data_IF_289658624832
#
_entry.id   IF_289658624832
#
_cell.length_a   1.000
_cell.length_b   1.000
_cell.length_c   1.000
_cell.angle_alpha   90.00
_cell.angle_beta   90.00
_cell.angle_gamma   90.00
#
_symmetry.space_group_name_H-M   'P 1'
#
loop_
_entity.id
_entity.type
_entity.pdbx_description
1 polymer ?
#
# COMPACT_ATOMS: atom_id res chain seq x y z
N UNK A 1 58.19 20.44 -27.59
CA UNK A 1 56.45 19.53 -28.19
C UNK A 1 56.99 18.22 -27.81
N UNK A 2 56.42 17.81 -26.57
CA UNK A 2 56.69 16.27 -26.09
C UNK A 2 55.41 15.91 -25.66
N UNK A 3 54.87 14.95 -26.73
CA UNK A 3 53.87 13.81 -26.38
C UNK A 3 54.63 12.97 -25.90
N UNK A 4 54.74 12.29 -24.44
CA UNK A 4 54.86 11.46 -23.51
C UNK A 4 54.13 10.34 -24.49
N UNK A 5 54.79 9.50 -24.88
CA UNK A 5 54.07 7.95 -25.35
C UNK A 5 53.25 7.36 -24.09
N UNK A 6 52.03 7.67 -23.73
CA UNK A 6 51.03 6.74 -23.52
C UNK A 6 51.55 5.59 -23.26
N UNK A 7 51.72 4.93 -22.56
CA UNK A 7 51.80 3.16 -22.15
C UNK A 7 50.22 2.76 -22.87
N UNK A 8 50.38 1.86 -23.80
CA UNK A 8 49.20 1.42 -24.25
C UNK A 8 48.43 0.70 -22.54
N UNK A 9 49.08 -0.11 -22.13
CA UNK A 9 47.90 -0.30 -20.66
C UNK A 9 47.52 0.70 -19.74
N UNK A 10 48.56 1.81 -20.08
CA UNK A 10 47.82 3.08 -19.15
C UNK A 10 46.62 3.52 -19.76
N UNK A 11 46.75 3.88 -20.62
CA UNK A 11 45.51 4.20 -21.40
C UNK A 11 44.19 3.30 -21.42
N UNK A 12 44.53 2.19 -21.48
CA UNK A 12 43.35 1.10 -20.74
C UNK A 12 43.00 1.29 -19.75
N UNK A 13 43.68 1.54 -18.54
CA UNK A 13 43.41 1.45 -17.73
C UNK A 13 42.88 2.59 -16.87
N UNK A 14 42.83 3.83 -17.73
CA UNK A 14 42.48 4.73 -17.23
C UNK A 14 40.56 4.81 -17.90
N UNK A 15 40.68 4.32 -19.16
CA UNK A 15 39.02 4.46 -20.03
C UNK A 15 38.67 2.86 -18.92
N UNK A 16 38.86 2.00 -18.33
CA UNK A 16 38.47 1.11 -17.53
C UNK A 16 37.84 1.77 -16.26
N UNK A 17 38.91 2.47 -16.01
CA UNK A 17 38.37 3.59 -14.46
C UNK A 17 37.21 5.09 -15.10
N UNK A 18 37.24 5.73 -16.15
CA UNK A 18 35.90 6.36 -16.75
C UNK A 18 34.96 5.68 -17.00
N UNK A 19 35.02 4.35 -17.65
CA UNK A 19 33.63 3.59 -17.93
C UNK A 19 33.33 2.68 -16.04
N UNK A 20 33.89 2.62 -15.25
CA UNK A 20 33.41 2.19 -13.78
C UNK A 20 32.83 3.64 -13.22
N UNK A 21 33.46 4.88 -13.45
CA UNK A 21 33.25 5.77 -12.94
C UNK A 21 31.70 5.83 -13.48
N UNK A 22 31.83 6.03 -14.75
CA UNK A 22 29.92 6.49 -15.08
C UNK A 22 29.52 5.64 -15.63
N UNK A 23 29.75 3.78 -15.24
CA UNK A 23 28.66 3.02 -14.68
C UNK A 23 28.00 3.21 -13.28
N UNK A 24 29.01 3.57 -12.94
CA UNK A 24 28.31 4.13 -10.98
C UNK A 24 27.87 4.84 -11.00
N UNK A 25 28.09 6.26 -11.33
CA UNK A 25 27.72 7.52 -12.01
C UNK A 25 25.98 7.01 -12.54
N UNK A 26 25.70 6.11 -13.21
CA UNK A 26 24.34 5.64 -14.33
C UNK A 26 24.20 4.85 -13.06
N UNK A 27 24.45 4.00 -12.48
CA UNK A 27 23.62 2.92 -11.13
C UNK A 27 23.34 3.67 -10.20
N UNK A 28 24.02 5.12 -9.65
CA UNK A 28 24.05 5.87 -8.84
C UNK A 28 22.66 6.81 -9.06
N UNK A 29 22.61 7.24 -10.73
CA UNK A 29 21.57 8.11 -11.51
C UNK A 29 20.04 6.82 -11.29
N UNK A 30 20.34 5.17 -11.59
CA UNK A 30 19.21 4.49 -11.33
C UNK A 30 19.22 4.16 -9.90
N UNK A 31 19.81 5.21 -8.70
CA UNK A 31 19.03 5.21 -7.67
C UNK A 31 17.58 5.72 -7.61
N UNK A 32 16.57 4.90 -8.15
CA UNK A 32 15.17 4.99 -7.47
C UNK A 32 15.66 4.70 -6.08
N UNK A 33 14.59 5.30 -5.19
CA UNK A 33 14.60 4.72 -3.63
C UNK A 33 14.83 3.53 -3.18
N UNK A 34 15.09 3.40 -1.67
CA UNK A 34 14.88 2.49 -1.32
C UNK A 34 14.23 1.17 -2.06
N UNK A 35 14.75 0.32 -2.60
CA UNK A 35 14.32 -0.47 -3.29
C UNK A 35 13.12 -1.29 -3.08
N UNK A 36 12.34 -1.41 -3.98
CA UNK A 36 10.88 -1.48 -3.63
C UNK A 36 10.40 -2.47 -2.98
N UNK A 37 9.59 -2.87 -1.78
CA UNK A 37 9.78 -3.87 -0.76
C UNK A 37 9.18 -4.69 -1.74
N UNK A 38 9.49 -6.12 -1.12
CA UNK A 38 8.84 -7.30 -2.22
C UNK A 38 7.81 -7.59 -1.71
N UNK A 39 6.61 -7.91 -2.42
CA UNK A 39 5.16 -8.16 -2.10
C UNK A 39 4.67 -8.69 -0.59
N UNK A 40 5.21 -9.84 -0.06
CA UNK A 40 5.54 -9.77 1.61
C UNK A 40 5.90 -8.49 2.93
N UNK A 41 6.96 -8.47 1.98
CA UNK A 41 7.53 -6.94 3.10
C UNK A 41 6.84 -5.32 2.86
N UNK A 42 5.63 -5.68 1.75
CA UNK A 42 5.34 -4.42 1.41
C UNK A 42 4.18 -3.87 2.37
N UNK A 43 3.11 -4.78 2.67
CA UNK A 43 2.53 -4.36 3.84
C UNK A 43 2.90 -3.62 5.19
N UNK A 44 3.94 -4.30 5.27
CA UNK A 44 4.67 -4.00 6.59
C UNK A 44 5.35 -2.46 6.68
N UNK A 45 6.05 -2.22 5.41
CA UNK A 45 6.74 -1.54 4.80
C UNK A 45 5.68 -0.03 4.95
N UNK A 46 4.39 0.18 4.64
CA UNK A 46 3.55 0.75 3.92
C UNK A 46 2.91 1.71 5.77
N UNK A 47 3.05 0.42 6.64
CA UNK A 47 2.34 1.24 7.86
C UNK A 47 3.38 1.78 8.61
N UNK A 48 2.74 3.20 9.09
CA UNK A 48 3.98 4.23 9.65
C UNK A 48 4.50 3.31 10.96
N UNK A 49 5.83 3.19 10.99
CA UNK A 49 6.44 2.84 12.73
C UNK A 49 6.32 1.55 12.93
N UNK A 50 5.68 0.55 11.93
CA UNK A 50 5.87 -1.11 11.60
C UNK A 50 7.32 -1.45 12.22
N UNK A 51 8.55 -0.37 12.06
CA UNK A 51 9.80 -0.87 12.37
C UNK A 51 9.95 -1.16 13.89
N UNK A 52 8.74 -0.34 14.47
CA UNK A 52 9.11 -0.04 16.00
C UNK A 52 8.07 -1.00 16.83
N UNK A 53 7.53 -1.57 16.89
CA UNK A 53 6.26 -2.64 16.51
C UNK A 53 5.43 -3.84 16.51
N UNK A 54 4.90 -4.27 17.10
CA UNK A 54 4.19 -5.66 17.04
C UNK A 54 3.36 -5.67 15.77
N UNK A 55 3.94 -5.71 14.40
CA UNK A 55 3.29 -6.34 13.48
C UNK A 55 2.92 -7.14 13.41
N UNK A 56 1.46 -7.14 13.22
CA UNK A 56 0.01 -8.74 13.60
C UNK A 56 -0.60 -8.72 12.17
N UNK A 57 -1.06 -10.09 12.23
CA UNK A 57 -1.53 -10.30 10.62
C UNK A 57 -2.48 -9.90 10.37
N UNK A 58 -3.39 -9.98 9.26
CA UNK A 58 -4.68 -9.37 9.43
C UNK A 58 -5.58 -9.17 10.31
N UNK A 59 -6.26 -7.89 10.67
CA UNK A 59 -7.29 -7.96 11.43
C UNK A 59 -8.41 -9.23 11.04
N UNK A 60 -8.57 -10.11 12.33
CA UNK A 60 -9.59 -11.30 12.33
C UNK A 60 -11.19 -10.25 11.62
N UNK A 61 -11.17 -8.96 11.94
CA UNK A 61 -12.87 -8.40 11.34
C UNK A 61 -13.26 -8.41 10.08
N UNK A 62 -12.07 -8.31 9.33
CA UNK A 62 -12.26 -8.79 7.79
C UNK A 62 -11.92 -10.09 7.30
N UNK A 63 -12.44 -9.98 6.00
CA UNK A 63 -12.12 -11.58 5.45
C UNK A 63 -10.80 -11.21 5.27
N UNK A 64 -10.09 -12.83 5.28
CA UNK A 64 -8.74 -12.75 3.95
C UNK A 64 -8.71 -12.84 2.95
N UNK A 65 -8.87 -11.51 2.00
CA UNK A 65 -8.41 -11.08 0.87
C UNK A 65 -7.52 -11.30 0.21
N UNK A 66 -6.11 -11.32 0.90
CA UNK A 66 -4.81 -11.39 0.13
C UNK A 66 -3.91 -11.82 0.59
N UNK A 67 -2.96 -12.87 0.35
CA UNK A 67 -1.78 -13.35 1.29
C UNK A 67 -1.13 -12.38 1.92
N UNK A 68 -1.14 -11.40 1.11
CA UNK A 68 -0.23 -10.35 1.89
C UNK A 68 -0.66 -9.26 2.55
N UNK A 69 -1.03 -9.63 3.94
CA UNK A 69 -1.18 -8.25 4.39
C UNK A 69 -1.35 -8.45 6.11
N UNK A 70 -1.44 -7.04 6.34
CA UNK A 70 -0.78 -6.72 7.88
C UNK A 70 -1.61 -5.45 8.60
N UNK A 71 -1.21 -5.93 10.03
CA UNK A 71 -1.73 -4.32 9.94
C UNK A 71 -0.96 -3.96 11.29
N UNK A 72 -1.51 -2.64 11.55
CA UNK A 72 -0.41 -1.68 12.80
C UNK A 72 -1.38 -0.94 14.12
N UNK A 73 -1.25 -0.90 14.52
CA UNK A 73 -1.85 -0.03 16.17
C UNK A 73 -0.91 0.74 16.35
N UNK A 74 -2.38 1.72 16.70
CA UNK A 74 -1.57 3.36 17.32
C UNK A 74 -2.66 3.72 18.47
N UNK A 75 -2.30 4.76 18.87
CA UNK A 75 -3.10 5.66 20.10
C UNK A 75 -4.21 6.07 19.78
N UNK A 76 -5.24 5.80 21.23
CA UNK A 76 -6.70 5.90 21.15
C UNK A 76 -7.97 5.18 20.09
N UNK A 77 -6.68 3.76 19.90
CA UNK A 77 -7.32 2.45 19.76
C UNK A 77 -8.00 2.81 17.88
N UNK A 78 -6.75 3.68 17.49
CA UNK A 78 -6.70 3.75 16.17
C UNK A 78 -5.78 2.24 15.42
N UNK A 79 -6.18 2.44 14.42
CA UNK A 79 -4.93 1.11 13.35
C UNK A 79 -5.13 1.05 12.03
N UNK A 80 -4.47 0.70 11.17
CA UNK A 80 -4.32 0.47 9.70
C UNK A 80 -4.55 -1.10 9.82
N UNK A 81 -5.06 -1.56 8.31
CA UNK A 81 -4.84 -2.81 8.17
C UNK A 81 -4.58 -2.79 6.02
N UNK A 82 -3.82 -3.71 5.97
CA UNK A 82 -3.39 -3.54 4.55
C UNK A 82 -3.57 -4.43 3.93
N UNK A 83 -3.53 -4.73 2.40
CA UNK A 83 -3.77 -5.92 1.61
C UNK A 83 -3.04 -5.07 0.45
N UNK A 84 -1.99 -6.41 0.25
CA UNK A 84 -1.29 -5.93 -1.01
C UNK A 84 -1.79 -7.12 -2.00
N UNK A 85 -1.73 -6.75 -3.52
CA UNK A 85 -2.05 -7.82 -4.84
C UNK A 85 -0.87 -7.01 -6.12
N UNK A 86 -0.15 -8.39 -6.26
CA UNK A 86 0.45 -7.73 -7.97
C UNK A 86 -0.38 -8.11 -9.15
N UNK A 87 -1.55 -8.66 -8.87
CA UNK A 87 -2.41 -9.14 -9.83
C UNK A 87 -3.79 -8.27 -9.95
N UNK A 88 -4.23 -7.91 -11.01
CA UNK A 88 -4.98 -6.70 -11.34
C UNK A 88 -6.53 -7.60 -11.20
N UNK A 89 -6.68 -9.05 -11.38
CA UNK A 89 -7.65 -9.61 -11.54
C UNK A 89 -7.93 -10.31 -9.85
N UNK A 90 -7.07 -10.73 -9.37
CA UNK A 90 -7.03 -11.05 -7.71
C UNK A 90 -7.10 -9.75 -7.20
N UNK A 91 -6.69 -8.42 -7.50
CA UNK A 91 -7.04 -7.38 -6.54
C UNK A 91 -8.69 -7.30 -6.70
N UNK A 92 -9.34 -7.20 -8.31
CA UNK A 92 -10.77 -6.65 -8.34
C UNK A 92 -11.59 -7.91 -8.05
N UNK A 93 -11.54 -9.09 -7.49
CA UNK A 93 -12.53 -9.94 -7.06
C UNK A 93 -12.24 -9.75 -5.65
N UNK A 94 -10.98 -9.77 -4.88
CA UNK A 94 -10.89 -9.11 -3.83
C UNK A 94 -11.27 -7.88 -3.45
N UNK A 95 -11.49 -7.04 -3.76
CA UNK A 95 -12.02 -5.29 -3.98
C UNK A 95 -13.72 -5.57 -3.61
N UNK A 96 -14.69 -6.88 -5.32
CA UNK A 96 -15.79 -7.18 -4.47
C UNK A 96 -16.15 -8.44 -3.63
N UNK A 97 -15.24 -8.92 -3.24
CA UNK A 97 -15.61 -9.68 -1.72
C UNK A 97 -15.29 -8.91 -0.64
N UNK A 98 -15.00 -7.99 -0.23
CA UNK A 98 -14.65 -6.86 0.63
C UNK A 98 -16.01 -5.91 0.45
N UNK A 99 -16.31 -5.84 -0.58
CA UNK A 99 -17.45 -4.60 -0.42
C UNK A 99 -18.66 -5.20 0.38
N UNK A 100 -18.82 -6.70 -0.79
CA UNK A 100 -20.09 -7.20 -0.52
C UNK A 100 -19.95 -7.42 1.47
N UNK A 101 -18.67 -8.15 1.51
CA UNK A 101 -18.88 -8.17 3.28
C UNK A 101 -19.38 -7.07 4.06
N UNK A 102 -18.94 -5.63 3.40
CA UNK A 102 -19.20 -4.47 4.53
C UNK A 102 -20.56 -4.27 3.78
N UNK A 103 -20.51 -4.01 2.73
CA UNK A 103 -22.66 -3.97 3.00
C UNK A 103 -22.91 -5.16 3.83
N UNK A 104 -22.53 -5.99 3.57
CA UNK A 104 -23.75 -6.99 4.79
C UNK A 104 -23.09 -6.61 6.34
N UNK A 105 -22.44 -6.15 6.75
CA UNK A 105 -21.53 -6.20 8.13
C UNK A 105 -21.77 -4.99 8.69
N UNK A 106 -21.85 -3.72 7.70
CA UNK A 106 -22.11 -2.36 8.21
C UNK A 106 -22.77 -1.42 7.18
N UNK A 107 -22.07 -0.06 7.44
CA UNK A 107 -22.84 1.18 6.74
C UNK A 107 -21.66 1.24 5.74
N UNK A 108 -22.31 1.60 4.42
CA UNK A 108 -21.15 2.24 3.83
C UNK A 108 -21.85 3.38 3.04
N UNK A 109 -20.53 4.97 3.00
CA UNK A 109 -20.98 5.60 2.35
C UNK A 109 -19.74 5.87 1.75
N UNK A 110 -19.81 7.19 0.64
CA UNK A 110 -18.66 7.03 -0.56
C UNK A 110 -18.41 8.48 0.22
N UNK A 111 -17.14 8.92 0.65
CA UNK A 111 -16.72 10.64 1.11
C UNK A 111 -15.55 10.91 0.83
N UNK A 112 -15.55 12.22 0.45
CA UNK A 112 -14.36 13.02 -0.40
C UNK A 112 -13.82 13.41 0.84
N UNK A 113 -12.24 12.97 0.73
CA UNK A 113 -10.94 13.46 1.80
C UNK A 113 -10.17 14.21 1.04
N UNK A 114 -9.32 15.52 1.74
CA UNK A 114 -8.36 15.83 1.68
C UNK A 114 -7.65 16.21 2.60
N UNK A 115 -6.42 15.71 2.44
CA UNK A 115 -5.55 15.59 2.98
C UNK A 115 -4.31 16.47 2.75
N UNK A 116 -4.05 17.54 2.59
CA UNK A 116 -2.90 18.18 1.93
C UNK A 116 -2.47 19.18 2.59
N UNK A 117 -3.32 19.79 3.73
CA UNK A 117 -2.37 20.14 5.47
C UNK A 117 -1.85 18.77 5.87
N UNK A 118 -2.35 17.62 5.69
CA UNK A 118 -1.44 16.80 6.91
C UNK A 118 -0.30 16.22 5.94
N UNK A 119 -0.51 16.36 4.56
CA UNK A 119 0.93 16.11 3.63
C UNK A 119 1.82 17.20 4.10
N UNK A 120 1.25 18.61 4.14
CA UNK A 120 2.26 19.62 3.84
C UNK A 120 3.19 19.51 4.87
N UNK A 121 2.49 19.11 6.22
CA UNK A 121 3.32 18.52 7.89
C UNK A 121 4.00 18.17 7.76
N UNK A 122 3.89 16.67 7.22
CA UNK A 122 4.78 15.55 7.25
C UNK A 122 5.78 15.43 5.99
N UNK A 123 5.68 16.99 4.71
CA UNK A 123 6.50 17.04 3.99
C UNK A 123 7.97 18.26 4.83
N UNK A 124 7.00 19.14 5.61
CA UNK A 124 8.12 19.53 6.32
C UNK A 124 8.87 18.81 7.04
N UNK A 125 8.18 17.94 7.92
CA UNK A 125 8.88 17.02 8.65
C UNK A 125 10.33 16.23 7.62
N UNK A 126 9.94 15.78 6.92
CA UNK A 126 10.63 14.62 6.05
C UNK A 126 11.98 15.36 5.33
N UNK A 127 11.43 16.84 4.79
CA UNK A 127 12.90 17.88 5.03
C UNK A 127 13.68 18.22 6.10
N UNK A 128 12.92 18.45 6.92
CA UNK A 128 14.00 18.62 8.45
C UNK A 128 14.63 17.81 8.39
N UNK A 129 14.43 16.03 8.19
CA UNK A 129 15.21 15.08 7.95
C UNK A 129 16.08 14.70 7.10
N UNK A 130 16.38 15.59 5.72
CA UNK A 130 16.59 15.33 4.54
C UNK A 130 16.02 14.16 3.74
N UNK A 131 15.06 13.35 4.17
CA UNK A 131 14.31 12.40 3.68
C UNK A 131 13.22 12.34 2.68
N UNK A 132 13.24 14.18 2.51
CA UNK A 132 12.00 13.96 2.24
C UNK A 132 12.21 13.56 -0.09
N UNK A 133 11.14 13.19 -0.20
CA UNK A 133 10.51 12.83 -1.83
C UNK A 133 9.32 13.16 -2.20
N UNK A 134 9.26 13.77 -3.61
CA UNK A 134 8.26 13.99 -4.20
C UNK A 134 7.03 12.75 -3.86
N UNK A 135 5.82 13.62 -3.73
CA UNK A 135 4.56 12.67 -3.92
C UNK A 135 3.78 13.20 -5.16
N UNK A 136 3.33 12.22 -5.67
CA UNK A 136 3.03 12.27 -7.33
C UNK A 136 1.53 12.79 -7.45
N UNK A 137 0.32 11.69 -6.26
CA UNK A 137 -0.69 11.53 -5.97
C UNK A 137 -1.34 12.66 -6.06
N UNK A 138 -2.78 12.85 -6.26
CA UNK A 138 -4.01 13.71 -5.35
C UNK A 138 -3.88 13.72 -3.97
N UNK A 139 -4.07 15.14 -3.93
CA UNK A 139 -4.24 15.28 -2.09
C UNK A 139 -5.27 15.40 -1.67
N UNK A 140 -6.55 14.89 -2.71
CA UNK A 140 -7.98 14.85 -2.60
C UNK A 140 -8.54 13.98 -3.60
N UNK A 141 -9.11 12.81 -2.63
CA UNK A 141 -9.67 11.39 -3.03
C UNK A 141 -10.89 10.93 -2.86
N UNK A 142 -11.79 10.23 -3.35
CA UNK A 142 -13.05 9.73 -3.12
C UNK A 142 -12.78 8.63 -1.87
N UNK A 143 -12.94 8.36 -1.01
CA UNK A 143 -12.64 7.21 0.21
C UNK A 143 -14.37 6.50 0.43
N UNK A 144 -13.97 5.03 1.21
CA UNK A 144 -15.62 4.54 1.23
C UNK A 144 -15.25 4.67 2.85
N UNK A 145 -16.07 5.26 3.32
CA UNK A 145 -16.50 5.53 4.81
C UNK A 145 -17.28 3.66 5.29
N UNK A 146 -17.04 3.06 6.08
CA UNK A 146 -17.10 2.33 6.95
C UNK A 146 -17.38 2.78 8.38
N UNK A 147 -18.94 2.13 8.72
CA UNK A 147 -18.93 2.08 10.20
C UNK A 147 -19.62 0.84 10.18
N UNK A 148 -19.50 -0.30 11.59
CA UNK A 148 -19.88 -0.83 11.77
C UNK A 148 -19.55 -1.14 13.68
N UNK A 149 -20.59 -2.26 14.41
CA UNK A 149 -20.24 -2.09 15.89
C UNK A 149 -18.85 -2.42 16.11
N UNK A 150 -18.01 -2.94 15.15
CA UNK A 150 -16.70 -3.48 15.75
C UNK A 150 -15.55 -2.14 15.33
N UNK A 151 -15.80 -1.83 14.53
CA UNK A 151 -14.73 -0.43 14.03
C UNK A 151 -15.50 0.00 13.14
N UNK A 152 -14.85 1.66 12.68
CA UNK A 152 -15.47 2.29 11.80
C UNK A 152 -14.22 3.31 11.49
N UNK A 153 -13.99 3.95 10.04
CA UNK A 153 -12.92 4.31 9.39
C UNK A 153 -13.02 4.46 8.23
N UNK A 154 -11.96 4.46 7.26
CA UNK A 154 -11.92 4.47 5.53
C UNK A 154 -11.29 3.80 5.04
N UNK A 155 -11.63 3.08 3.66
CA UNK A 155 -10.67 2.56 2.82
C UNK A 155 -10.46 3.46 1.82
N UNK A 156 -8.98 3.40 1.58
CA UNK A 156 -8.21 3.59 0.57
C UNK A 156 -8.17 2.28 -0.77
N UNK A 157 -8.29 2.80 -1.95
CA UNK A 157 -7.27 1.45 -2.78
C UNK A 157 -6.35 2.50 -3.51
N UNK A 158 -5.29 1.81 -3.78
CA UNK A 158 -4.41 1.90 -4.23
C UNK A 158 -4.16 1.56 -5.69
N UNK A 159 -4.11 2.02 -6.59
CA UNK A 159 -3.71 1.92 -7.97
C UNK A 159 -2.18 2.02 -8.56
N UNK A 160 -1.27 0.78 -9.13
CA UNK A 160 -0.33 1.72 -9.69
C UNK A 160 0.70 2.78 -9.04
N UNK A 161 0.87 2.38 -7.47
CA UNK A 161 1.53 3.46 -6.70
C UNK A 161 2.93 3.82 -6.71
N UNK A 162 3.32 2.74 -7.16
CA UNK A 162 4.52 2.79 -7.34
C UNK A 162 5.87 3.20 -8.30
N UNK A 163 6.06 1.96 -9.33
CA UNK A 163 6.72 2.83 -10.28
C UNK A 163 5.23 2.36 -11.80
N UNK A 164 5.43 2.67 -13.18
CA UNK A 164 5.41 3.10 -14.38
C UNK A 164 5.04 1.54 -14.66
N UNK A 165 5.88 0.77 -14.64
CA UNK A 165 5.76 -0.64 -15.18
C UNK A 165 5.30 -1.32 -13.78
N UNK A 166 5.11 -1.20 -12.91
CA UNK A 166 4.47 -2.02 -12.16
C UNK A 166 3.05 -2.00 -11.94
N UNK A 167 2.54 -3.31 -11.74
CA UNK A 167 0.72 -3.06 -11.30
C UNK A 167 0.74 -3.59 -9.78
N UNK A 168 0.85 -2.56 -9.32
CA UNK A 168 0.70 -2.63 -7.93
C UNK A 168 -0.43 -2.43 -7.42
N UNK A 169 -1.26 -3.09 -6.40
CA UNK A 169 -2.81 -2.75 -5.69
C UNK A 169 -2.26 -3.01 -4.29
N UNK A 170 -3.30 -2.31 -3.91
CA UNK A 170 -3.56 -2.45 -2.05
C UNK A 170 -4.43 -1.44 -1.77
N UNK A 171 -5.26 -1.99 -0.83
CA UNK A 171 -6.55 -1.69 0.11
C UNK A 171 -5.66 -1.01 1.39
N UNK A 172 -6.22 -0.38 1.86
CA UNK A 172 -5.64 0.41 3.26
C UNK A 172 -6.54 0.99 4.10
N UNK A 173 -6.93 -0.05 4.76
CA UNK A 173 -7.96 0.49 6.12
C UNK A 173 -7.81 1.01 7.23
N UNK A 174 -8.30 2.43 7.18
CA UNK A 174 -7.90 2.95 8.79
C UNK A 174 -9.04 3.50 9.36
N UNK A 175 -8.65 2.75 10.72
CA UNK A 175 -9.86 2.79 11.37
C UNK A 175 -10.11 2.84 12.83
N UNK A 176 -10.64 2.91 13.74
CA UNK A 176 -10.85 2.91 15.21
C UNK A 176 -11.79 1.74 15.90
N UNK A 177 -11.29 1.06 16.60
CA UNK A 177 -12.41 0.13 17.30
C UNK A 177 -13.35 0.74 18.12
N UNK A 178 -14.34 -0.10 17.76
CA UNK A 178 -15.72 -0.08 18.00
C UNK A 178 -16.23 1.12 17.54
N UNK A 179 -18.09 1.32 18.22
CA UNK A 179 -18.69 2.24 17.99
C UNK A 179 -18.29 3.59 18.25
N UNK A 180 -17.88 4.31 17.36
CA UNK A 180 -17.21 6.08 17.53
C UNK A 180 -18.37 7.12 17.01
N UNK A 181 -17.77 8.33 17.07
CA UNK A 181 -18.31 9.27 16.18
C UNK A 181 -17.21 9.33 15.07
N UNK A 182 -17.11 9.01 13.53
CA UNK A 182 -16.20 8.96 12.74
C UNK A 182 -15.43 10.15 12.46
N UNK A 183 -16.57 11.31 12.50
CA UNK A 183 -16.62 12.46 12.14
C UNK A 183 -15.36 13.30 13.12
N UNK A 184 -15.35 12.88 14.84
CA UNK A 184 -14.65 13.60 15.20
C UNK A 184 -13.73 13.36 15.22
N UNK A 185 -13.18 11.97 15.01
CA UNK A 185 -12.09 11.22 14.60
C UNK A 185 -11.23 11.77 12.95
N UNK A 186 -12.03 11.86 12.10
CA UNK A 186 -11.56 12.48 10.89
C UNK A 186 -10.02 12.82 10.91
N UNK A 187 -9.85 14.17 11.90
CA UNK A 187 -8.66 14.71 11.72
C UNK A 187 -7.47 14.00 12.40
N UNK A 188 -7.93 12.91 13.55
CA UNK A 188 -6.93 11.86 13.51
C UNK A 188 -6.13 10.63 12.31
N UNK A 189 -7.70 10.41 11.70
CA UNK A 189 -7.61 9.44 10.56
C UNK A 189 -6.79 9.89 9.44
N UNK A 190 -7.16 11.19 9.03
CA UNK A 190 -6.08 12.33 8.15
C UNK A 190 -4.73 12.32 8.16
N UNK A 191 -3.92 12.73 9.46
CA UNK A 191 -3.22 12.25 10.06
C UNK A 191 -1.88 11.15 9.66
N UNK A 192 -2.92 10.13 9.70
CA UNK A 192 -2.83 8.46 9.74
C UNK A 192 -2.45 8.60 8.15
N UNK A 193 -3.53 8.66 7.49
CA UNK A 193 -3.46 8.31 5.79
C UNK A 193 -2.34 9.30 5.42
N UNK A 194 -2.32 10.41 5.85
CA UNK A 194 -1.03 11.19 5.56
C UNK A 194 0.44 10.75 5.69
N UNK A 195 0.63 10.19 7.10
CA UNK A 195 1.80 9.60 7.81
C UNK A 195 2.25 8.40 6.45
N UNK A 196 1.34 7.44 5.72
CA UNK A 196 1.52 6.33 4.97
C UNK A 196 1.20 6.67 3.62
N UNK A 197 0.94 7.92 3.28
CA UNK A 197 0.43 8.16 1.74
C UNK A 197 1.90 8.12 0.99
N UNK A 198 1.56 7.35 -0.09
CA UNK A 198 2.89 6.82 -1.03
C UNK A 198 1.99 7.02 -2.08
N UNK A 199 2.65 7.29 -3.01
CA UNK A 199 2.60 8.17 -4.48
C UNK A 199 3.95 7.89 -5.39
N UNK A 200 4.58 7.53 -6.11
CA UNK A 200 5.41 7.50 -6.63
C UNK A 200 5.50 7.47 -8.21
N UNK A 201 4.51 6.85 -9.04
CA UNK A 201 3.82 6.74 -10.32
C UNK A 201 2.91 7.55 -10.04
N UNK A 202 3.05 9.10 -11.36
CA UNK A 202 2.06 10.21 -12.14
C UNK A 202 0.70 9.23 -12.58
N UNK A 203 0.71 8.05 -12.92
CA UNK A 203 -0.07 7.52 -13.43
C UNK A 203 -1.27 6.81 -12.65
N UNK A 204 -0.56 6.83 -11.60
CA UNK A 204 -0.92 6.18 -10.20
C UNK A 204 -2.64 6.50 -9.89
N UNK A 205 -3.03 6.01 -9.12
CA UNK A 205 -4.38 6.27 -8.40
C UNK A 205 -5.06 6.16 -7.15
N UNK A 206 -5.80 7.02 -6.28
CA UNK A 206 -5.75 6.62 -5.20
C UNK A 206 -7.75 6.55 -5.37
N UNK A 207 -8.46 6.01 -4.30
CA UNK A 207 -9.77 6.02 -4.30
C UNK A 207 -10.45 5.68 -3.28
N UNK A 208 -11.58 5.47 -3.30
CA UNK A 208 -12.49 3.95 -2.16
C UNK A 208 -12.86 3.39 -3.30
N UNK A 209 -13.33 2.13 -2.47
CA UNK A 209 -13.77 0.58 -2.95
C UNK A 209 -14.89 0.86 -4.12
N UNK A 210 -14.42 0.45 -5.07
CA UNK A 210 -15.67 0.37 -6.19
C UNK A 210 -16.51 -1.01 -6.31
N UNK A 211 -17.82 -0.53 -6.08
CA UNK A 211 -18.75 -1.52 -6.39
C UNK A 211 -18.78 -1.80 -7.58
N UNK A 212 -18.64 -3.43 -7.55
CA UNK A 212 -18.05 -4.00 -8.63
C UNK A 212 -19.49 -4.42 -9.45
N UNK A 213 -19.30 -4.13 -10.88
CA UNK A 213 -20.51 -4.03 -12.04
C UNK A 213 -20.66 -5.47 -11.63
N UNK A 214 -21.89 -5.61 -11.08
CA UNK A 214 -23.36 -7.05 -11.12
C UNK A 214 -23.12 -6.86 -12.95
N UNK A 215 -22.07 -7.75 -13.28
CA UNK A 215 -22.58 -7.94 -14.78
C UNK A 215 -23.94 -8.94 -15.13
N UNK A 216 -25.06 -7.66 -15.50
CA UNK A 216 -26.33 -8.61 -15.93
C UNK A 216 -25.78 -9.75 -17.20
N UNK A 217 -25.61 -10.92 -16.57
CA UNK A 217 -25.61 -11.97 -17.51
C UNK A 217 -25.55 -13.18 -16.47
N UNK A 218 -26.25 -14.09 -16.46
CA UNK A 218 -26.15 -15.71 -16.13
C UNK A 218 -24.82 -16.23 -15.78
N UNK A 219 -24.82 -16.42 -14.33
CA UNK A 219 -24.89 -17.89 -14.06
C UNK A 219 -24.69 -18.50 -12.76
N UNK A 220 -24.96 -18.96 -11.68
CA UNK A 220 -25.12 -19.66 -10.30
C UNK A 220 -23.32 -19.94 -10.46
N UNK A 221 -22.86 -19.25 -9.18
CA UNK A 221 -21.49 -20.14 -8.92
C UNK A 221 -20.94 -21.88 -9.14
N UNK A 222 -19.96 -21.79 -9.75
CA UNK A 222 -19.54 -22.96 -9.27
C UNK A 222 -18.12 -22.91 -8.94
N UNK A 223 -18.18 -22.88 -7.15
CA UNK A 223 -17.31 -23.62 -6.61
C UNK A 223 -16.91 -23.05 -5.09
N UNK A 224 -18.01 -23.43 -3.71
CA UNK A 224 -17.88 -23.84 -2.81
C UNK A 224 -18.29 -25.17 -2.39
N UNK A 225 -17.30 -25.57 -2.53
CA UNK A 225 -17.54 -27.46 -2.07
C UNK A 225 -15.97 -27.84 -1.83
N UNK A 226 -15.63 -27.23 -0.71
CA UNK A 226 -14.12 -27.67 0.46
C UNK A 226 -15.13 -28.18 2.01
N UNK A 227 -15.31 -29.34 1.06
CA UNK A 227 -15.66 -30.03 2.21
C UNK A 227 -14.19 -30.74 3.29
N UNK A 228 -14.77 -30.15 4.65
CA UNK A 228 -13.54 -30.56 5.55
C UNK A 228 -13.00 -31.90 5.63
N UNK A 229 -12.12 -32.43 5.09
CA UNK A 229 -11.39 -33.82 5.52
C UNK A 229 -9.99 -33.05 6.21
N UNK A 230 -10.04 -33.34 7.63
CA UNK A 230 -8.87 -33.98 8.27
C UNK A 230 -9.38 -34.43 9.77
N UNK A 231 -9.53 -35.56 10.45
CA UNK A 231 -10.27 -35.96 11.74
C UNK A 231 -10.59 -37.18 12.19
N UNK A 232 -9.86 -38.31 11.85
CA UNK A 232 -10.09 -39.62 12.57
C UNK A 232 -10.14 -40.43 11.76
N UNK A 233 -8.26 -40.63 12.24
CA UNK A 233 -8.85 -42.71 12.67
C UNK A 233 -7.01 -42.88 12.63
N UNK A 234 -6.63 -43.03 14.03
CA UNK A 234 -5.77 -44.41 14.85
C UNK A 234 -6.04 -44.10 15.74
N UNK A 235 -6.77 -45.59 16.28
CA UNK A 235 -7.19 -46.43 17.47
C UNK A 235 -8.06 -47.71 16.78
N UNK A 236 -7.09 -48.70 16.26
CA UNK A 236 -7.36 -50.15 16.89
C UNK A 236 -6.11 -50.57 16.24
#
# INVERSE_FOLDING_TARGET
MFYKKVNKKIAFLIFFIVIFIGVWLVLDFIRIGPGLPSPKAMPGWYIPGAWRGNVQSCISSFPEISPYCNAGNYSGGKFINVWYFEDESEFLKAEDVLYLYLEENGNLSQQDINISTELQEVAERLEAENSWKPIFGSHSFNTTRYESPETSGYFLVYKRPFLKEREDYFIAYYGIRGMTNLTEETPALKKLIAKSYYMSNEEGKVDGLNKGKKEKGNSLFPWFSIKPQFLKKTFD
#
